data_IF_069568671941
#
_entry.id   IF_069568671941
#
_cell.length_a   1.000
_cell.length_b   1.000
_cell.length_c   1.000
_cell.angle_alpha   90.00
_cell.angle_beta   90.00
_cell.angle_gamma   90.00
#
_symmetry.space_group_name_H-M   'P 1'
#
loop_
_entity.id
_entity.type
_entity.pdbx_description
1 polymer ?
#
# COMPACT_ATOMS: atom_id res chain seq x y z
N UNK A 1 37.25 29.96 27.71
CA UNK A 1 36.16 30.09 26.71
C UNK A 1 34.97 31.13 27.48
N UNK A 2 35.30 32.27 27.65
CA UNK A 2 33.97 33.05 28.45
C UNK A 2 32.91 33.59 27.25
N UNK A 3 33.22 33.13 25.84
CA UNK A 3 32.03 33.62 25.23
C UNK A 3 30.82 32.38 24.83
N UNK A 4 31.51 31.21 25.68
CA UNK A 4 30.79 29.78 25.39
C UNK A 4 29.56 30.04 26.73
N UNK A 5 30.19 30.75 27.61
CA UNK A 5 29.69 30.71 28.65
C UNK A 5 28.25 32.35 28.58
N UNK A 6 28.58 32.64 27.81
CA UNK A 6 27.91 33.78 27.36
C UNK A 6 26.77 33.65 26.53
N UNK A 7 27.36 32.69 25.43
CA UNK A 7 25.85 31.92 24.73
C UNK A 7 25.18 30.84 25.61
N UNK A 8 25.61 30.09 26.41
CA UNK A 8 24.60 29.71 27.68
C UNK A 8 23.79 30.43 28.22
N UNK A 9 23.77 31.72 28.50
CA UNK A 9 23.25 32.54 29.38
C UNK A 9 21.94 33.05 28.20
N UNK A 10 22.28 33.88 27.30
CA UNK A 10 21.72 34.09 26.03
C UNK A 10 20.64 32.88 25.85
N UNK A 11 20.86 32.07 25.78
CA UNK A 11 19.91 30.91 25.54
C UNK A 11 19.18 30.25 27.24
N UNK A 12 19.24 30.80 28.26
CA UNK A 12 18.87 30.48 29.36
C UNK A 12 17.59 31.83 29.07
N UNK A 13 18.05 33.32 29.27
CA UNK A 13 17.25 34.43 29.16
C UNK A 13 16.47 33.99 27.78
N UNK A 14 16.28 33.60 26.68
CA UNK A 14 15.73 33.06 25.45
C UNK A 14 15.96 34.00 24.87
N UNK A 15 17.18 35.16 24.35
CA UNK A 15 17.56 35.75 24.03
C UNK A 15 18.10 34.87 22.27
N UNK A 16 17.56 34.34 21.71
CA UNK A 16 18.08 33.60 20.55
C UNK A 16 18.69 34.30 19.64
N UNK A 17 18.32 35.58 19.07
CA UNK A 17 18.80 36.40 18.71
C UNK A 17 20.68 36.36 18.77
N UNK A 18 20.84 37.22 20.26
CA UNK A 18 22.29 37.23 19.91
C UNK A 18 23.03 36.00 20.43
N UNK A 19 22.31 34.52 21.25
CA UNK A 19 22.71 33.50 21.13
C UNK A 19 23.48 32.98 19.35
N UNK A 20 22.45 33.06 18.49
CA UNK A 20 22.80 32.96 16.91
C UNK A 20 24.10 33.62 16.16
N UNK A 21 23.98 35.21 16.85
CA UNK A 21 24.80 36.14 16.20
C UNK A 21 26.26 35.66 16.58
N UNK A 22 26.37 35.69 17.69
CA UNK A 22 27.45 34.78 18.83
C UNK A 22 28.21 33.74 18.24
N UNK A 23 27.10 32.62 18.08
CA UNK A 23 27.51 31.38 17.54
C UNK A 23 28.18 31.34 16.20
N UNK A 24 27.38 32.43 15.40
CA UNK A 24 27.83 31.96 13.96
C UNK A 24 29.23 32.98 13.86
N UNK A 25 29.86 33.55 14.87
CA UNK A 25 31.64 34.20 15.13
C UNK A 25 31.96 33.54 15.33
N UNK A 26 31.74 32.41 16.36
CA UNK A 26 32.56 31.08 16.92
C UNK A 26 32.94 30.11 16.38
N UNK A 27 31.29 29.92 15.66
CA UNK A 27 31.60 28.79 14.49
C UNK A 27 32.42 29.36 13.13
N UNK A 28 32.69 30.35 12.83
CA UNK A 28 33.90 30.89 12.11
C UNK A 28 35.44 30.90 12.32
N UNK A 29 35.66 31.24 13.63
CA UNK A 29 37.02 31.34 14.63
C UNK A 29 36.80 29.62 15.10
N UNK A 30 36.15 29.14 15.18
CA UNK A 30 36.88 27.82 15.73
C UNK A 30 35.45 26.50 15.29
N UNK A 31 35.54 26.25 13.93
CA UNK A 31 34.67 24.96 13.46
C UNK A 31 34.65 24.17 13.81
N UNK A 32 35.97 23.24 14.27
CA UNK A 32 36.48 21.83 14.74
C UNK A 32 35.96 22.07 16.19
N UNK A 33 35.38 23.10 17.35
CA UNK A 33 35.37 23.09 18.63
C UNK A 33 34.14 22.75 18.78
N UNK A 34 33.94 21.30 19.87
CA UNK A 34 33.03 20.73 20.01
C UNK A 34 32.14 21.14 21.13
N UNK A 35 32.50 22.26 21.64
CA UNK A 35 31.70 23.07 22.30
C UNK A 35 30.50 24.15 22.08
N UNK A 36 31.11 24.75 20.54
CA UNK A 36 30.69 25.09 19.85
C UNK A 36 29.72 24.62 19.24
N UNK A 37 29.59 23.56 18.49
CA UNK A 37 28.51 22.47 17.69
C UNK A 37 27.70 22.10 18.70
N UNK A 38 27.87 21.84 20.19
CA UNK A 38 26.84 21.63 20.97
C UNK A 38 25.89 22.91 21.26
N UNK A 39 26.31 23.82 21.31
CA UNK A 39 25.64 25.09 21.29
C UNK A 39 24.75 25.67 20.23
N UNK A 40 25.44 25.11 19.14
CA UNK A 40 24.46 25.44 17.72
C UNK A 40 23.54 24.54 17.54
N UNK A 41 23.74 23.48 18.27
CA UNK A 41 23.03 22.13 18.29
C UNK A 41 21.35 22.90 19.54
N UNK A 42 21.49 23.29 20.39
CA UNK A 42 20.89 23.40 21.29
C UNK A 42 20.15 24.73 20.64
N UNK A 43 20.80 25.87 20.41
CA UNK A 43 20.50 26.89 19.58
C UNK A 43 19.24 26.41 18.90
N UNK A 44 19.43 25.50 17.53
CA UNK A 44 18.67 25.37 16.64
C UNK A 44 17.56 24.53 17.25
N UNK A 45 17.61 23.89 18.57
CA UNK A 45 16.91 23.12 19.15
C UNK A 45 15.22 23.88 19.83
N UNK A 46 16.06 25.26 20.60
CA UNK A 46 15.14 26.29 20.98
C UNK A 46 14.66 27.03 19.86
N UNK A 47 14.87 27.34 18.45
CA UNK A 47 14.00 27.80 17.92
C UNK A 47 13.33 26.79 17.00
N UNK A 48 12.97 25.52 17.34
CA UNK A 48 12.19 24.54 16.84
C UNK A 48 12.71 23.89 15.32
N UNK A 49 13.71 24.23 15.04
CA UNK A 49 14.51 24.07 13.94
C UNK A 49 14.88 22.41 13.86
N UNK A 50 14.23 21.50 14.42
CA UNK A 50 14.50 20.45 15.15
C UNK A 50 15.62 19.16 14.53
N UNK A 51 15.71 19.31 12.93
CA UNK A 51 15.89 18.41 11.99
C UNK A 51 17.96 19.01 12.26
N UNK A 52 17.49 20.29 12.07
CA UNK A 52 18.96 21.24 11.92
C UNK A 52 19.65 20.88 13.64
N UNK A 53 19.16 20.63 14.82
CA UNK A 53 19.46 20.23 16.05
C UNK A 53 20.11 19.16 15.91
N UNK A 54 19.43 17.61 15.37
CA UNK A 54 19.35 16.76 15.23
C UNK A 54 20.93 16.20 14.55
N UNK A 55 21.00 16.84 13.33
CA UNK A 55 22.72 16.71 12.00
C UNK A 55 23.44 17.17 13.46
N UNK A 56 23.56 18.21 13.98
CA UNK A 56 24.69 18.72 14.96
C UNK A 56 24.84 17.85 16.45
N UNK A 57 24.25 16.98 17.12
CA UNK A 57 23.96 16.04 17.83
C UNK A 57 24.54 15.14 17.14
N UNK A 58 24.00 14.35 16.27
CA UNK A 58 24.56 13.47 15.49
C UNK A 58 26.00 13.66 15.09
N UNK A 59 26.52 14.90 14.21
CA UNK A 59 27.87 14.52 14.30
C UNK A 59 28.63 14.22 15.26
N UNK A 60 28.29 15.32 16.95
CA UNK A 60 28.87 15.25 18.11
C UNK A 60 28.85 14.06 18.47
N UNK A 61 28.15 13.00 18.33
CA UNK A 61 27.85 11.58 18.90
C UNK A 61 29.15 10.63 17.98
N UNK A 62 29.58 11.14 16.54
CA UNK A 62 30.32 10.30 15.71
C UNK A 62 32.16 11.35 16.23
N UNK A 63 31.75 12.26 15.93
CA UNK A 63 33.37 13.26 16.06
C UNK A 63 33.88 13.79 17.23
N UNK A 64 33.21 13.44 18.81
CA UNK A 64 33.36 13.85 19.86
C UNK A 64 34.19 12.97 21.19
N UNK A 65 35.44 13.20 21.21
CA UNK A 65 35.89 12.42 22.30
C UNK A 65 35.56 12.84 23.44
N UNK A 66 35.11 14.34 24.11
CA UNK A 66 35.02 14.40 25.38
C UNK A 66 33.56 13.86 25.69
N UNK A 67 33.68 13.00 27.13
CA UNK A 67 32.75 12.44 27.53
C UNK A 67 31.15 13.18 28.09
N UNK A 68 31.59 14.84 28.49
CA UNK A 68 30.66 15.31 28.79
C UNK A 68 29.99 15.85 27.60
N UNK A 69 29.98 16.58 26.46
CA UNK A 69 30.15 17.20 25.67
C UNK A 69 28.80 15.45 24.75
N UNK A 70 29.72 14.25 24.75
CA UNK A 70 29.05 13.10 24.11
C UNK A 70 27.54 13.15 24.94
N UNK A 71 27.59 13.19 26.23
CA UNK A 71 26.38 13.04 27.35
C UNK A 71 24.97 13.61 26.84
N UNK A 72 26.16 15.62 26.80
CA UNK A 72 24.92 16.55 26.26
C UNK A 72 24.34 16.23 25.17
N UNK A 73 24.74 15.94 24.37
CA UNK A 73 24.40 15.64 22.60
C UNK A 73 23.50 14.57 23.16
N UNK A 74 23.69 12.95 23.40
CA UNK A 74 22.22 12.30 23.76
C UNK A 74 21.40 12.56 24.40
N UNK A 75 21.51 13.93 25.56
CA UNK A 75 20.03 14.34 25.71
C UNK A 75 19.22 15.22 24.59
N UNK A 76 19.97 15.62 23.84
CA UNK A 76 19.48 16.63 23.18
C UNK A 76 18.48 15.97 22.34
N UNK A 77 19.11 15.07 21.89
CA UNK A 77 18.46 14.03 21.15
C UNK A 77 17.27 13.20 21.50
N UNK A 78 17.48 12.72 23.09
CA UNK A 78 16.25 12.05 23.23
C UNK A 78 15.24 13.85 24.17
N UNK A 79 15.61 14.85 24.00
CA UNK A 79 14.56 15.91 24.16
C UNK A 79 13.64 15.93 22.88
N UNK A 80 14.54 16.31 21.87
CA UNK A 80 14.06 16.01 20.53
C UNK A 80 13.63 14.91 20.27
N UNK A 81 13.83 14.12 20.43
CA UNK A 81 12.43 12.85 20.62
C UNK A 81 11.00 12.80 20.81
N UNK A 82 11.22 13.33 22.15
CA UNK A 82 10.20 13.71 23.20
C UNK A 82 9.38 14.99 22.52
N UNK A 83 9.35 15.58 21.79
CA UNK A 83 9.15 16.56 21.28
C UNK A 83 8.51 16.25 20.19
N UNK A 84 9.25 15.74 19.49
CA UNK A 84 8.48 15.04 18.30
C UNK A 84 7.33 13.81 18.85
N UNK A 85 7.80 12.82 19.41
CA UNK A 85 6.38 12.06 20.09
C UNK A 85 5.24 12.86 20.65
N UNK A 86 5.93 13.82 21.60
CA UNK A 86 4.38 14.82 22.09
C UNK A 86 3.85 15.43 20.69
N UNK A 87 4.60 15.46 20.11
CA UNK A 87 3.57 16.39 18.45
C UNK A 87 2.96 15.55 18.04
N UNK A 88 2.86 14.31 17.57
CA UNK A 88 2.52 13.14 16.56
C UNK A 88 1.63 12.53 17.55
N UNK A 89 1.80 12.24 18.66
CA UNK A 89 0.51 11.75 19.74
C UNK A 89 -0.60 13.50 20.06
N UNK A 90 -0.27 14.22 19.94
CA UNK A 90 -1.33 15.46 19.70
C UNK A 90 -1.97 15.34 18.72
N UNK A 91 -1.20 15.19 17.48
CA UNK A 91 -1.79 15.31 16.38
C UNK A 91 -3.08 14.54 16.19
N UNK A 92 -2.79 13.37 16.45
CA UNK A 92 -3.12 11.83 16.32
C UNK A 92 -4.40 11.99 17.24
N UNK A 93 -4.44 12.62 18.83
CA UNK A 93 -5.63 13.12 19.51
C UNK A 93 -6.57 14.18 18.83
N UNK A 94 -5.98 15.12 17.91
CA UNK A 94 -6.76 16.15 17.85
C UNK A 94 -7.75 15.64 16.47
N UNK A 95 -6.69 14.69 15.39
CA UNK A 95 -7.31 13.53 14.64
C UNK A 95 -8.52 12.95 14.85
N UNK A 96 -8.62 12.62 15.81
CA UNK A 96 -9.67 11.42 16.62
C UNK A 96 -10.37 12.20 17.43
N UNK A 97 -10.23 13.30 17.43
CA UNK A 97 -11.86 14.32 18.11
C UNK A 97 -12.73 14.30 17.45
N UNK A 98 -12.80 14.15 15.95
CA UNK A 98 -13.95 13.83 14.91
C UNK A 98 -14.64 12.53 15.69
N UNK A 99 -15.43 11.86 15.36
CA UNK A 99 -15.93 10.41 15.59
C UNK A 99 -15.91 9.80 14.01
N UNK A 100 -15.90 10.63 12.98
CA UNK A 100 -15.97 10.42 11.15
C UNK A 100 -14.90 9.51 11.45
N UNK A 101 -13.51 10.49 12.04
CA UNK A 101 -12.08 10.18 12.07
C UNK A 101 -11.54 8.51 12.83
N UNK A 102 -12.73 8.09 13.51
CA UNK A 102 -12.50 6.50 14.32
C UNK A 102 -12.33 5.75 13.77
N UNK A 103 -13.21 5.68 12.28
CA UNK A 103 -14.04 4.90 11.83
C UNK A 103 -12.26 3.65 11.20
N UNK A 104 -12.85 2.22 11.59
CA UNK A 104 -11.58 1.57 10.84
C UNK A 104 -11.03 1.57 9.73
N UNK A 105 -9.73 1.62 9.15
CA UNK A 105 -8.74 1.92 8.06
C UNK A 105 -7.57 1.12 7.78
N UNK A 106 -7.15 1.28 6.95
CA UNK A 106 -5.62 0.87 6.35
C UNK A 106 -4.91 1.76 5.62
N UNK A 107 -3.40 2.03 6.43
CA UNK A 107 -2.49 2.48 5.81
C UNK A 107 -1.63 1.53 4.84
N UNK A 108 -1.67 1.82 3.37
CA UNK A 108 -1.24 0.97 2.43
C UNK A 108 0.68 1.92 1.92
N UNK A 109 1.68 1.24 1.92
CA UNK A 109 2.75 1.58 1.59
C UNK A 109 2.97 1.54 0.18
N UNK A 110 3.33 1.85 -0.59
CA UNK A 110 3.14 2.03 -2.44
C UNK A 110 4.64 1.02 -2.59
N UNK A 111 4.84 0.56 -3.98
CA UNK A 111 6.08 0.15 -4.23
C UNK A 111 7.45 1.77 -4.17
N UNK A 112 8.20 1.28 -3.87
CA UNK A 112 9.76 2.45 -3.60
C UNK A 112 10.82 1.74 -4.74
N UNK A 113 10.89 2.76 -5.24
CA UNK A 113 12.12 2.53 -6.23
C UNK A 113 13.40 1.70 -5.71
N UNK A 114 14.21 1.04 -6.07
CA UNK A 114 15.38 0.94 -5.26
C UNK A 114 16.40 1.77 -4.17
N UNK A 115 16.43 2.40 -5.40
CA UNK A 115 17.36 3.97 -5.55
C UNK A 115 17.13 4.48 -4.17
N UNK A 116 15.85 5.05 -3.98
CA UNK A 116 15.11 5.29 -2.83
C UNK A 116 14.93 4.27 -1.35
N UNK A 117 15.55 3.13 -1.82
CA UNK A 117 14.83 2.63 -0.84
C UNK A 117 15.23 2.63 0.66
N UNK A 118 16.54 2.74 0.42
CA UNK A 118 17.49 2.76 2.15
C UNK A 118 17.21 3.92 2.69
N UNK A 119 17.22 5.15 2.23
CA UNK A 119 16.60 6.37 2.85
C UNK A 119 15.05 6.60 3.12
N UNK A 120 14.30 6.32 2.59
CA UNK A 120 12.69 5.68 2.67
C UNK A 120 12.49 4.57 3.97
N UNK A 121 14.24 3.63 4.03
CA UNK A 121 13.26 2.91 5.52
C UNK A 121 14.38 3.21 6.57
N UNK A 122 15.07 4.57 6.77
CA UNK A 122 15.68 5.44 7.62
C UNK A 122 14.25 6.20 8.13
N UNK A 123 13.72 7.20 7.18
CA UNK A 123 12.86 7.50 7.14
C UNK A 123 11.64 7.30 7.80
N UNK A 124 11.28 5.56 7.46
CA UNK A 124 10.07 4.78 8.12
C UNK A 124 10.49 4.66 9.88
N UNK A 125 11.80 3.72 9.91
CA UNK A 125 12.42 3.66 11.28
C UNK A 125 12.27 4.92 11.76
N UNK A 126 12.66 6.19 11.60
CA UNK A 126 12.06 7.66 12.27
C UNK A 126 10.79 7.62 12.68
N UNK A 127 10.12 7.69 11.72
CA UNK A 127 8.30 8.32 12.04
C UNK A 127 8.24 7.08 13.20
N UNK A 128 7.93 5.99 12.75
CA UNK A 128 7.66 4.67 13.04
C UNK A 128 8.39 4.21 14.58
N UNK A 129 9.31 4.73 15.15
CA UNK A 129 10.51 4.22 15.95
C UNK A 129 10.70 2.86 16.12
N UNK A 130 11.09 2.02 15.10
CA UNK A 130 11.82 0.79 14.49
C UNK A 130 12.90 1.09 14.15
N UNK A 131 13.40 -0.17 14.26
CA UNK A 131 15.05 -0.72 13.79
C UNK A 131 14.35 -0.22 12.08
N UNK A 132 16.12 0.51 11.56
CA UNK A 132 16.02 0.35 10.11
C UNK A 132 16.19 -0.91 9.36
N UNK A 133 15.99 -2.33 10.07
CA UNK A 133 16.21 -3.34 8.93
C UNK A 133 14.53 -3.66 9.29
N UNK A 134 13.78 -3.74 10.09
CA UNK A 134 12.45 -3.39 10.25
C UNK A 134 11.82 -2.95 9.27
N UNK A 135 12.05 -1.51 9.92
CA UNK A 135 11.78 -0.93 8.48
C UNK A 135 12.24 -1.20 6.88
N UNK A 136 13.15 -1.87 7.07
CA UNK A 136 13.50 -1.71 5.50
C UNK A 136 12.73 -3.24 5.14
N UNK A 137 12.46 -4.05 5.42
CA UNK A 137 11.73 -5.39 5.37
C UNK A 137 10.03 -5.07 5.28
N UNK A 138 9.72 -3.76 5.81
CA UNK A 138 7.99 -3.62 5.69
C UNK A 138 7.89 -2.69 3.66
N UNK A 139 9.12 -2.24 3.30
CA UNK A 139 9.26 -1.65 2.13
C UNK A 139 9.40 -2.75 1.12
N UNK A 140 8.12 -2.33 0.19
CA UNK A 140 8.37 -3.68 -1.11
C UNK A 140 8.83 -2.58 -2.56
N UNK A 141 9.83 -3.45 -3.41
CA UNK A 141 9.74 -3.14 -4.27
C UNK A 141 9.35 -3.17 -5.19
N UNK A 142 7.94 -3.87 -5.20
CA UNK A 142 6.90 -4.03 -6.18
C UNK A 142 5.40 -4.27 -5.25
N UNK A 143 4.16 -3.73 -6.17
CA UNK A 143 2.96 -3.66 -5.40
C UNK A 143 3.04 -2.83 -4.54
N UNK A 144 2.25 -3.21 -3.76
CA UNK A 144 1.41 -2.57 -2.33
C UNK A 144 1.55 -3.38 -1.26
N UNK A 145 1.70 -3.40 0.28
CA UNK A 145 1.71 -3.63 1.32
C UNK A 145 1.42 -2.62 1.89
N UNK A 146 -0.21 -3.59 2.64
CA UNK A 146 -0.56 -3.29 4.30
C UNK A 146 -0.11 -3.21 5.27
N UNK A 147 0.66 -1.85 5.62
CA UNK A 147 1.51 -1.37 7.18
C UNK A 147 0.65 -1.57 8.07
N UNK A 148 -0.38 -0.53 8.28
CA UNK A 148 -0.86 -0.25 9.60
C UNK A 148 -2.33 -0.62 9.40
N UNK A 149 -3.54 -1.18 10.42
CA UNK A 149 -4.73 -0.98 10.75
C UNK A 149 -4.81 -0.25 11.99
N UNK A 150 -6.18 1.11 11.64
CA UNK A 150 -6.17 1.69 12.96
C UNK A 150 -7.58 2.60 12.37
N UNK A 151 -7.90 3.46 13.20
CA UNK A 151 -8.08 4.89 13.46
C UNK A 151 -8.08 5.27 11.88
N UNK A 152 -8.95 5.64 10.92
CA UNK A 152 -8.38 6.74 9.63
C UNK A 152 -8.06 8.19 9.84
N UNK A 153 -7.93 9.09 11.24
CA UNK A 153 -7.88 9.90 11.39
C UNK A 153 -5.81 9.18 11.95
N UNK A 154 -5.93 8.47 12.72
CA UNK A 154 -4.17 8.33 13.40
C UNK A 154 -3.92 7.75 12.11
N UNK A 155 -4.08 7.01 11.03
CA UNK A 155 -3.65 6.63 9.91
C UNK A 155 -3.68 8.11 9.20
N UNK A 156 -4.03 8.43 8.92
CA UNK A 156 -3.51 9.97 8.24
C UNK A 156 -2.74 10.98 8.52
N UNK A 157 -2.54 11.19 9.73
CA UNK A 157 -1.50 11.51 10.43
C UNK A 157 0.22 11.19 10.20
N UNK A 158 0.06 9.76 10.55
CA UNK A 158 1.19 8.78 9.85
C UNK A 158 1.56 8.69 8.51
N UNK A 159 0.18 8.91 7.68
CA UNK A 159 0.35 8.91 6.31
C UNK A 159 1.16 10.42 5.87
N UNK A 160 0.54 11.38 6.42
CA UNK A 160 1.42 12.81 5.86
C UNK A 160 2.50 13.10 6.44
N UNK A 161 2.94 12.40 7.61
CA UNK A 161 4.38 12.32 8.08
C UNK A 161 5.48 11.02 7.29
N UNK A 162 4.43 10.39 6.68
CA UNK A 162 5.70 9.74 5.56
C UNK A 162 5.99 10.27 3.99
N UNK A 163 4.61 10.83 3.59
CA UNK A 163 4.59 11.38 2.33
C UNK A 163 5.72 12.87 2.36
N UNK A 164 5.66 13.61 4.11
CA UNK A 164 6.47 14.75 3.73
C UNK A 164 8.23 14.15 3.36
N UNK A 165 8.12 12.35 3.99
CA UNK A 165 9.73 12.44 4.52
C UNK A 165 9.98 11.14 2.84
N UNK A 166 8.97 11.77 1.69
CA UNK A 166 9.32 10.67 0.39
C UNK A 166 8.86 9.73 0.27
N UNK A 167 8.14 8.89 1.20
CA UNK A 167 7.55 7.66 1.18
C UNK A 167 5.94 7.28 0.75
N UNK A 168 5.92 7.16 -0.58
CA UNK A 168 4.76 6.91 -1.04
C UNK A 168 3.93 5.97 -0.04
N UNK A 169 2.57 6.59 0.25
CA UNK A 169 1.55 5.58 0.72
C UNK A 169 -0.01 6.42 1.03
N UNK A 170 -0.50 5.82 1.13
CA UNK A 170 -2.38 6.15 1.27
C UNK A 170 -3.31 5.60 1.98
N UNK A 171 -4.50 6.44 2.14
CA UNK A 171 -5.26 5.75 3.35
C UNK A 171 -6.82 5.73 3.33
N UNK A 172 -7.21 4.12 3.24
CA UNK A 172 -8.59 3.54 2.86
C UNK A 172 -8.97 3.73 3.95
N UNK A 173 -10.64 4.31 4.66
CA UNK A 173 -11.76 3.42 5.22
C UNK A 173 -12.09 1.98 4.82
N UNK A 174 -12.42 1.29 6.18
CA UNK A 174 -13.15 0.15 5.12
C UNK A 174 -14.29 0.50 5.20
N UNK A 175 -14.73 1.26 5.84
CA UNK A 175 -16.62 1.68 5.52
C UNK A 175 -16.68 1.83 3.44
N UNK A 176 -15.88 2.25 3.29
CA UNK A 176 -15.66 2.82 2.23
C UNK A 176 -15.36 1.86 0.99
N UNK A 177 -14.87 0.44 1.43
CA UNK A 177 -14.47 -0.68 0.33
C UNK A 177 -16.18 -1.06 0.43
N UNK A 178 -16.95 -1.15 1.35
CA UNK A 178 -17.79 -1.80 1.85
C UNK A 178 -18.92 -1.04 0.92
N UNK A 179 -18.77 0.29 0.57
CA UNK A 179 -19.82 0.91 -0.71
C UNK A 179 -19.82 0.75 -1.70
N UNK A 180 -19.01 -0.02 -2.27
CA UNK A 180 -18.59 -0.10 -3.66
C UNK A 180 -19.23 -1.69 -4.35
N UNK A 181 -20.19 -1.16 -5.09
CA UNK A 181 -21.33 -2.08 -5.89
C UNK A 181 -20.19 -3.30 -6.48
N UNK A 182 -20.52 -4.61 -6.22
CA UNK A 182 -19.71 -5.73 -7.15
C UNK A 182 -20.76 -6.45 -7.93
N UNK A 183 -20.69 -6.16 -9.01
CA UNK A 183 -21.51 -6.96 -10.01
C UNK A 183 -20.72 -8.25 -11.05
N UNK A 184 -21.10 -9.06 -10.23
CA UNK A 184 -19.85 -10.42 -10.80
C UNK A 184 -20.69 -10.91 -12.69
N UNK A 185 -19.60 -10.72 -13.24
CA UNK A 185 -20.33 -11.02 -14.91
C UNK A 185 -20.63 -12.65 -14.90
N UNK A 186 -21.56 -13.01 -15.56
CA UNK A 186 -21.95 -14.44 -16.18
C UNK A 186 -21.52 -14.39 -17.50
N UNK A 187 -22.17 -13.28 -18.60
CA UNK A 187 -21.33 -13.18 -19.95
C UNK A 187 -21.71 -11.82 -20.48
N UNK A 188 -21.07 -11.52 -21.66
CA UNK A 188 -21.89 -10.62 -22.83
C UNK A 188 -22.76 -11.09 -23.21
N UNK A 189 -24.01 -10.14 -23.44
CA UNK A 189 -25.11 -10.65 -24.00
C UNK A 189 -24.92 -9.32 -25.59
N UNK A 190 -24.61 -7.92 -25.55
CA UNK A 190 -24.37 -7.58 -26.49
C UNK A 190 -22.87 -6.62 -26.22
N UNK A 191 -22.41 -6.46 -27.11
CA UNK A 191 -21.08 -5.83 -27.67
C UNK A 191 -20.94 -4.74 -28.84
N UNK A 192 -21.01 -3.35 -28.15
CA UNK A 192 -20.46 -2.54 -29.81
C UNK A 192 -19.51 -1.61 -29.30
N UNK A 193 -19.27 -0.81 -30.42
CA UNK A 193 -17.75 -0.23 -30.62
C UNK A 193 -17.82 1.01 -29.20
N UNK A 194 -18.99 1.59 -28.63
CA UNK A 194 -19.03 2.45 -27.69
C UNK A 194 -19.67 1.87 -26.50
N UNK A 195 -20.33 0.91 -26.55
CA UNK A 195 -21.07 0.55 -25.23
C UNK A 195 -21.21 -1.43 -25.44
N UNK A 196 -21.29 -1.38 -24.07
CA UNK A 196 -21.71 -3.23 -23.55
C UNK A 196 -22.55 -3.68 -22.77
N UNK A 197 -23.70 -4.49 -23.43
CA UNK A 197 -24.75 -5.11 -22.63
C UNK A 197 -24.05 -6.37 -21.54
N UNK A 198 -24.18 -6.52 -20.27
CA UNK A 198 -23.78 -7.88 -19.66
C UNK A 198 -25.08 -8.21 -19.19
N UNK A 199 -25.14 -9.44 -18.80
CA UNK A 199 -25.59 -10.37 -17.74
C UNK A 199 -24.78 -10.61 -16.66
N UNK A 200 -25.74 -10.12 -15.14
CA UNK A 200 -24.41 -10.26 -14.19
C UNK A 200 -25.07 -10.82 -12.75
N UNK A 201 -24.73 -11.03 -11.70
CA UNK A 201 -25.26 -11.30 -10.43
C UNK A 201 -24.87 -9.76 -9.42
N UNK A 202 -25.85 -9.36 -9.00
CA UNK A 202 -25.62 -8.07 -7.77
C UNK A 202 -24.99 -8.92 -6.58
N UNK A 203 -24.67 -8.17 -5.55
CA UNK A 203 -24.38 -8.92 -4.40
C UNK A 203 -25.29 -9.56 -3.44
N UNK A 204 -26.30 -9.62 -3.81
CA UNK A 204 -27.68 -10.58 -3.49
C UNK A 204 -27.92 -12.17 -4.17
N UNK A 205 -26.73 -12.05 -4.99
CA UNK A 205 -27.01 -13.05 -6.12
C UNK A 205 -27.93 -13.17 -7.39
N UNK A 206 -28.90 -12.21 -6.91
CA UNK A 206 -29.53 -11.76 -7.95
C UNK A 206 -29.30 -11.55 -9.69
N UNK A 207 -29.73 -12.21 -10.45
CA UNK A 207 -29.86 -11.98 -11.70
C UNK A 207 -30.13 -10.70 -12.76
N UNK A 208 -29.21 -10.63 -13.31
CA UNK A 208 -29.91 -8.96 -13.88
C UNK A 208 -29.05 -8.38 -15.05
N UNK A 209 -29.14 -7.48 -15.41
CA UNK A 209 -28.44 -7.32 -17.18
C UNK A 209 -28.03 -5.32 -16.59
N UNK A 210 -27.19 -5.38 -16.94
CA UNK A 210 -26.07 -3.95 -17.05
C UNK A 210 -26.04 -3.47 -18.04
N UNK A 211 -26.00 -2.06 -18.39
CA UNK A 211 -25.59 -1.12 -19.96
C UNK A 211 -24.46 -0.31 -19.61
N UNK A 212 -23.35 0.10 -19.97
CA UNK A 212 -22.15 0.78 -19.65
C UNK A 212 -21.51 1.13 -20.62
N UNK A 213 -21.00 2.45 -21.19
CA UNK A 213 -20.20 2.67 -21.91
C UNK A 213 -18.71 2.24 -21.75
N UNK A 214 -17.74 2.19 -22.81
CA UNK A 214 -16.84 1.67 -22.43
C UNK A 214 -16.04 3.42 -22.00
N UNK A 215 -15.69 4.03 -21.99
CA UNK A 215 -15.68 5.44 -21.97
C UNK A 215 -15.79 5.86 -20.16
N UNK A 216 -17.05 4.70 -19.62
CA UNK A 216 -16.71 4.83 -18.16
C UNK A 216 -15.91 4.64 -17.92
N UNK A 217 -14.96 3.48 -18.15
CA UNK A 217 -14.05 2.47 -17.14
C UNK A 217 -13.08 3.19 -17.18
N UNK A 218 -12.19 3.11 -16.24
CA UNK A 218 -11.32 3.84 -15.72
C UNK A 218 -10.18 3.45 -15.95
N UNK A 219 -10.49 2.82 -14.86
CA UNK A 219 -8.88 1.31 -14.46
C UNK A 219 -9.51 -0.19 -15.03
N UNK A 220 -8.89 -0.64 -15.17
CA UNK A 220 -8.64 -2.61 -15.07
C UNK A 220 -7.76 -2.89 -14.17
N UNK A 221 -8.10 -3.75 -13.57
CA UNK A 221 -7.29 -4.83 -12.79
C UNK A 221 -7.50 -6.22 -13.08
N UNK A 222 -6.56 -6.68 -12.66
CA UNK A 222 -6.03 -8.35 -13.38
C UNK A 222 -5.38 -8.82 -12.10
N UNK A 223 -6.14 -10.11 -11.76
CA UNK A 223 -5.80 -10.99 -10.58
C UNK A 223 -5.64 -12.54 -10.90
N UNK A 224 -4.25 -13.00 -10.89
CA UNK A 224 -4.12 -14.21 -10.47
C UNK A 224 -4.54 -14.95 -9.46
N UNK A 225 -5.95 -15.95 -9.13
CA UNK A 225 -5.72 -16.85 -7.68
C UNK A 225 -5.85 -18.11 -7.57
N UNK A 226 -4.52 -18.55 -6.99
CA UNK A 226 -4.42 -19.90 -6.82
C UNK A 226 -5.41 -20.85 -6.49
N UNK A 227 -6.08 -22.22 -7.09
CA UNK A 227 -6.56 -23.24 -6.80
C UNK A 227 -5.74 -24.14 -5.78
N UNK A 228 -5.82 -24.48 -4.92
CA UNK A 228 -5.00 -25.49 -3.87
C UNK A 228 -5.29 -26.56 -4.16
N UNK A 229 -4.96 -27.87 -4.20
CA UNK A 229 -4.96 -29.45 -3.59
C UNK A 229 -4.30 -29.91 -2.38
N UNK A 230 -4.66 -30.89 -1.54
CA UNK A 230 -4.06 -31.87 -1.01
C UNK A 230 -3.16 -32.61 -2.10
N UNK A 231 -1.67 -32.90 -2.03
CA UNK A 231 -1.11 -33.78 -2.43
C UNK A 231 -0.54 -34.52 -1.73
N UNK A 232 -0.07 -35.92 -1.70
CA UNK A 232 0.62 -37.02 -0.96
C UNK A 232 2.21 -37.10 -1.95
N UNK A 233 2.91 -36.51 -0.88
CA UNK A 233 4.45 -36.65 -0.75
C UNK A 233 4.82 -38.07 -0.51
N UNK A 234 5.30 -38.62 -1.45
CA UNK A 234 6.19 -39.83 -0.75
C UNK A 234 7.70 -39.66 -1.00
N UNK A 235 8.35 -39.84 -0.08
CA UNK A 235 9.90 -39.56 0.25
C UNK A 235 10.40 -40.92 0.63
N UNK A 236 10.46 -41.94 0.19
CA UNK A 236 10.79 -43.61 0.76
C UNK A 236 12.06 -42.96 1.56
N UNK A 237 13.02 -41.83 1.69
CA UNK A 237 14.35 -41.89 2.60
C UNK A 237 13.95 -41.81 4.27
N UNK A 238 12.80 -41.12 4.21
CA UNK A 238 12.36 -41.13 5.59
C UNK A 238 12.03 -42.47 6.43
N UNK A 239 12.64 -42.59 7.55
CA UNK A 239 11.97 -43.75 8.48
C UNK A 239 11.13 -43.98 8.99
N UNK A 240 9.99 -42.79 9.47
CA UNK A 240 9.45 -42.63 10.42
C UNK A 240 8.04 -42.56 9.57
N UNK A 241 8.05 -40.96 8.61
CA UNK A 241 6.71 -41.02 8.21
C UNK A 241 7.04 -40.77 6.36
N UNK A 242 6.74 -41.88 5.31
CA UNK A 242 6.75 -42.05 4.21
C UNK A 242 6.41 -41.09 3.37
N UNK A 243 4.58 -41.12 3.97
CA UNK A 243 3.91 -39.99 3.19
C UNK A 243 3.25 -38.59 3.78
N UNK A 244 4.06 -37.50 3.31
CA UNK A 244 3.49 -36.33 3.76
C UNK A 244 2.34 -36.14 2.65
N UNK A 245 1.34 -35.28 3.76
CA UNK A 245 0.51 -34.23 3.15
C UNK A 245 0.87 -33.11 2.70
N UNK A 246 0.97 -32.30 1.72
CA UNK A 246 1.52 -30.66 1.36
C UNK A 246 0.32 -30.53 0.59
N UNK A 247 -0.09 -29.18 0.75
CA UNK A 247 -0.81 -28.74 0.22
C UNK A 247 -0.38 -27.74 -1.21
N UNK A 248 -0.44 -27.78 -2.33
CA UNK A 248 0.15 -27.28 -3.73
C UNK A 248 -1.15 -26.74 -4.54
N UNK A 249 -0.36 -25.63 -5.28
CA UNK A 249 -1.01 -25.09 -6.34
C UNK A 249 -1.47 -26.29 -7.70
N UNK A 250 -2.52 -26.05 -7.35
CA UNK A 250 -3.43 -27.38 -8.49
C UNK A 250 -3.43 -26.40 -9.93
N UNK A 251 -3.86 -25.22 -10.14
CA UNK A 251 -4.15 -24.52 -11.22
C UNK A 251 -4.40 -23.24 -10.48
N UNK A 252 -5.05 -21.76 -11.73
CA UNK A 252 -5.30 -20.50 -11.04
C UNK A 252 -6.80 -20.29 -11.88
N UNK A 253 -7.67 -18.97 -11.54
CA UNK A 253 -8.05 -18.71 -11.49
C UNK A 253 -7.82 -16.92 -11.87
N UNK A 254 -8.58 -16.56 -13.48
CA UNK A 254 -8.13 -15.27 -13.98
C UNK A 254 -8.99 -14.75 -13.84
N UNK A 255 -9.27 -13.56 -12.92
CA UNK A 255 -9.94 -12.55 -12.48
C UNK A 255 -9.66 -11.00 -13.50
N UNK A 256 -10.45 -10.36 -13.51
CA UNK A 256 -10.46 -8.86 -14.46
C UNK A 256 -11.96 -8.33 -13.80
N UNK A 257 -11.04 -7.26 -12.86
CA UNK A 257 -12.07 -6.17 -12.58
C UNK A 257 -12.17 -4.96 -14.08
N UNK A 258 -13.52 -4.29 -13.98
CA UNK A 258 -13.58 -2.96 -14.61
C UNK A 258 -14.49 -2.28 -13.42
N UNK A 259 -13.51 -0.74 -13.16
CA UNK A 259 -13.89 0.09 -12.32
C UNK A 259 -14.46 1.20 -13.11
N UNK A 260 -16.22 1.13 -13.13
CA UNK A 260 -16.71 2.19 -13.22
C UNK A 260 -16.91 3.33 -11.67
N UNK A 261 -16.38 4.14 -11.77
CA UNK A 261 -16.46 5.23 -10.38
C UNK A 261 -17.07 6.21 -10.68
N UNK A 262 -17.80 6.09 -11.54
CA UNK A 262 -19.05 7.71 -11.15
C UNK A 262 -20.24 6.82 -10.80
N UNK A 263 -20.43 4.93 -11.08
CA UNK A 263 -21.07 4.56 -10.84
C UNK A 263 -20.97 4.00 -9.34
N UNK A 264 -20.16 3.83 -8.92
CA UNK A 264 -19.31 3.51 -8.06
C UNK A 264 -19.41 2.06 -7.70
N UNK A 265 -19.16 1.63 -8.93
CA UNK A 265 -19.04 0.23 -9.03
C UNK A 265 -18.32 -0.50 -9.77
N UNK A 266 -18.21 -1.89 -9.40
CA UNK A 266 -16.82 -2.92 -10.23
C UNK A 266 -17.56 -3.74 -11.25
N UNK A 267 -16.98 -4.28 -12.15
CA UNK A 267 -17.61 -4.92 -12.67
C UNK A 267 -16.42 -6.21 -12.65
N UNK A 268 -17.01 -7.46 -12.21
CA UNK A 268 -15.90 -8.69 -11.93
C UNK A 268 -16.02 -9.85 -13.60
N UNK A 269 -15.51 -10.08 -13.59
CA UNK A 269 -14.98 -11.02 -15.08
C UNK A 269 -14.06 -12.59 -13.68
N UNK A 270 -14.96 -13.68 -14.18
CA UNK A 270 -13.81 -15.06 -13.67
C UNK A 270 -13.77 -15.60 -14.68
N UNK A 271 -12.56 -16.21 -15.56
CA UNK A 271 -12.85 -17.42 -16.33
C UNK A 271 -13.27 -18.31 -15.90
N UNK A 272 -13.37 -19.06 -14.61
CA UNK A 272 -14.40 -20.14 -14.44
C UNK A 272 -15.61 -20.01 -14.28
N UNK A 273 -16.30 -18.89 -14.38
CA UNK A 273 -17.77 -18.19 -13.97
C UNK A 273 -18.25 -17.92 -15.40
N UNK A 274 -17.53 -17.58 -16.24
CA UNK A 274 -18.00 -17.00 -17.85
C UNK A 274 -18.26 -17.88 -18.47
N UNK A 275 -19.72 -17.87 -18.56
CA UNK A 275 -20.45 -18.46 -19.94
C UNK A 275 -20.33 -18.19 -21.24
N UNK A 276 -19.12 -18.89 -21.55
CA UNK A 276 -18.72 -18.67 -22.95
C UNK A 276 -19.66 -19.23 -24.05
N UNK A 277 -20.69 -20.23 -23.85
CA UNK A 277 -21.84 -20.57 -24.97
C UNK A 277 -22.75 -19.56 -24.94
N UNK A 278 -22.91 -18.47 -24.11
CA UNK A 278 -23.97 -17.89 -23.86
C UNK A 278 -23.99 -16.11 -24.00
N UNK A 279 -21.94 -16.14 -23.87
CA UNK A 279 -21.83 -14.68 -24.37
C UNK A 279 -21.48 -14.75 -25.48
N UNK A 280 -21.20 -13.61 -26.53
CA UNK A 280 -20.91 -13.42 -27.72
C UNK A 280 -19.51 -14.15 -28.10
N UNK A 281 -19.43 -15.36 -28.52
CA UNK A 281 -18.42 -16.05 -29.28
C UNK A 281 -18.74 -15.88 -30.69
N UNK A 282 -17.37 -15.70 -31.37
CA UNK A 282 -17.55 -15.04 -32.59
C UNK A 282 -17.63 -13.84 -33.06
N UNK A 283 -16.29 -12.77 -32.58
CA UNK A 283 -16.48 -12.01 -33.54
C UNK A 283 -14.88 -11.83 -34.49
N UNK A 284 -14.35 -12.83 -34.94
CA UNK A 284 -13.81 -13.17 -36.20
C UNK A 284 -14.15 -13.69 -37.39
N UNK A 285 -14.36 -12.40 -38.28
CA UNK A 285 -14.99 -12.75 -39.99
C UNK A 285 -13.42 -13.51 -40.22
N UNK A 286 -13.52 -14.64 -40.40
CA UNK A 286 -12.69 -15.64 -41.29
C UNK A 286 -13.15 -16.19 -42.25
N UNK A 287 -13.31 -15.56 -43.47
CA UNK A 287 -14.28 -16.66 -44.11
C UNK A 287 -13.62 -17.88 -44.80
N UNK A 288 -14.67 -18.80 -44.03
CA UNK A 288 -14.07 -20.66 -44.79
C UNK A 288 -12.78 -21.09 -44.61
N UNK A 289 -12.64 -21.98 -43.08
CA UNK A 289 -11.96 -22.91 -43.50
C UNK A 289 -12.86 -24.28 -42.55
N UNK A 290 -12.51 -25.27 -43.21
CA UNK A 290 -13.01 -26.32 -42.99
C UNK A 290 -13.60 -26.88 -41.55
N UNK A 291 -14.62 -27.62 -41.06
CA UNK A 291 -15.41 -27.97 -39.59
C UNK A 291 -14.28 -29.07 -38.98
N UNK A 292 -13.10 -28.65 -38.82
CA UNK A 292 -11.79 -29.23 -37.70
C UNK A 292 -12.68 -29.08 -36.67
N UNK A 293 -13.67 -29.57 -35.84
CA UNK A 293 -13.66 -29.12 -34.20
C UNK A 293 -12.28 -29.05 -33.80
N UNK A 294 -11.91 -27.57 -33.58
CA UNK A 294 -10.61 -27.26 -32.61
C UNK A 294 -11.67 -27.15 -31.33
N UNK A 295 -10.96 -27.81 -30.66
CA UNK A 295 -11.58 -28.06 -29.20
C UNK A 295 -11.00 -26.78 -28.69
N UNK A 296 -11.83 -25.71 -28.78
CA UNK A 296 -11.14 -24.85 -28.18
C UNK A 296 -11.07 -24.46 -26.41
N UNK A 297 -10.24 -24.67 -25.81
CA UNK A 297 -9.64 -24.53 -24.06
C UNK A 297 -10.73 -23.40 -23.74
N UNK A 298 -10.87 -23.36 -22.58
CA UNK A 298 -11.30 -22.01 -21.77
C UNK A 298 -10.73 -21.13 -21.44
N UNK A 299 -9.20 -21.58 -21.52
CA UNK A 299 -8.38 -20.37 -21.35
C UNK A 299 -8.09 -19.98 -22.80
N UNK A 300 -8.27 -20.62 -23.56
CA UNK A 300 -8.33 -19.94 -25.14
C UNK A 300 -9.39 -18.66 -25.30
N UNK A 301 -10.49 -18.71 -25.15
CA UNK A 301 -11.66 -18.66 -24.48
C UNK A 301 -11.17 -17.26 -23.85
N UNK A 302 -11.07 -17.20 -22.51
CA UNK A 302 -10.48 -16.31 -21.90
C UNK A 302 -9.64 -15.06 -22.28
N UNK A 303 -8.60 -15.84 -23.22
CA UNK A 303 -8.06 -14.57 -23.69
C UNK A 303 -8.60 -13.98 -24.84
N UNK A 304 -9.09 -14.90 -25.82
CA UNK A 304 -9.48 -14.44 -26.80
C UNK A 304 -10.91 -12.99 -26.09
N UNK A 305 -11.38 -12.94 -25.34
CA UNK A 305 -12.53 -12.40 -24.23
C UNK A 305 -11.81 -11.24 -23.48
N UNK A 306 -10.74 -11.22 -22.86
CA UNK A 306 -9.60 -9.93 -22.70
C UNK A 306 -9.12 -9.63 -23.57
N UNK A 307 -8.94 -9.96 -24.62
CA UNK A 307 -8.29 -9.12 -26.19
C UNK A 307 -9.43 -8.73 -26.24
N UNK A 308 -10.59 -8.62 -26.49
CA UNK A 308 -11.83 -8.02 -27.06
C UNK A 308 -11.89 -6.90 -26.11
N UNK A 309 -11.97 -7.21 -24.78
CA UNK A 309 -12.31 -6.10 -23.66
C UNK A 309 -10.79 -4.68 -24.04
N UNK A 310 -9.79 -5.73 -24.21
CA UNK A 310 -8.33 -4.66 -24.70
C UNK A 310 -8.28 -3.72 -25.73
N UNK A 311 -8.88 -4.22 -26.92
CA UNK A 311 -9.41 -3.06 -28.16
C UNK A 311 -10.49 -2.07 -27.87
N UNK A 312 -11.22 -2.34 -26.76
CA UNK A 312 -12.50 -1.44 -26.59
C UNK A 312 -11.85 -0.54 -25.26
N UNK A 313 -11.39 -0.91 -24.81
CA UNK A 313 -10.53 0.28 -23.78
C UNK A 313 -9.78 0.76 -24.00
N UNK A 314 -9.23 0.80 -24.99
CA UNK A 314 -7.51 1.81 -25.69
C UNK A 314 -6.46 1.61 -24.86
N UNK A 315 -6.32 3.03 -24.33
CA UNK A 315 -5.14 2.97 -23.25
C UNK A 315 -5.65 3.13 -22.20
N UNK A 316 -5.91 2.39 -21.08
CA UNK A 316 -6.30 2.91 -19.67
C UNK A 316 -5.33 2.09 -18.87
N UNK A 317 -5.63 2.49 -17.59
CA UNK A 317 -4.40 1.91 -16.43
C UNK A 317 -4.55 0.65 -16.29
N UNK A 318 -3.69 -0.69 -16.48
CA UNK A 318 -4.11 -1.80 -15.92
C UNK A 318 -3.16 -1.92 -14.76
N UNK A 319 -3.64 -2.57 -13.62
CA UNK A 319 -3.25 -2.71 -12.38
C UNK A 319 -3.12 -4.42 -12.52
N UNK A 320 -2.04 -4.96 -12.56
CA UNK A 320 -1.69 -6.32 -12.52
C UNK A 320 -1.01 -6.97 -11.24
N UNK A 321 0.01 -5.94 -10.35
CA UNK A 321 0.56 -6.40 -9.30
C UNK A 321 -0.13 -7.13 -8.23
N UNK A 322 -0.94 -7.76 -8.32
CA UNK A 322 -1.84 -8.30 -6.85
C UNK A 322 -0.82 -9.49 -6.39
N UNK A 323 -0.29 -10.12 -7.59
CA UNK A 323 0.22 -11.59 -7.19
C UNK A 323 1.56 -11.13 -5.45
N UNK A 324 2.46 -10.29 -5.38
CA UNK A 324 2.65 -9.62 -4.30
C UNK A 324 2.15 -9.31 -3.40
N UNK A 325 1.35 -8.89 -3.30
CA UNK A 325 0.22 -8.41 -2.34
C UNK A 325 -0.27 -9.14 -1.70
N UNK A 326 -1.11 -9.56 -2.48
CA UNK A 326 -2.49 -10.79 -2.37
C UNK A 326 -1.16 -12.27 -1.49
N UNK A 327 -0.02 -12.59 -1.63
CA UNK A 327 0.67 -13.21 -0.74
C UNK A 327 1.29 -12.89 0.82
N UNK A 328 1.32 -11.40 0.50
CA UNK A 328 1.66 -11.32 2.05
C UNK A 328 0.17 -11.19 2.69
N UNK A 329 -0.77 -10.49 2.19
CA UNK A 329 -2.05 -10.02 2.50
C UNK A 329 -3.05 -11.36 3.09
N UNK A 330 -2.87 -12.25 2.49
CA UNK A 330 -3.52 -13.41 2.67
C UNK A 330 -3.37 -14.49 3.80
N UNK A 331 -1.44 -14.03 3.96
CA UNK A 331 -1.30 -14.92 5.38
C UNK A 331 -1.29 -13.76 6.53
N UNK A 332 -0.73 -12.57 6.19
CA UNK A 332 -0.53 -11.55 7.36
C UNK A 332 -1.96 -11.01 8.24
N UNK A 333 -3.06 -11.01 7.49
CA UNK A 333 -3.92 -10.25 7.67
C UNK A 333 -5.40 -11.33 7.19
N UNK A 334 -5.29 -12.39 7.66
CA UNK A 334 -6.66 -13.02 7.45
C UNK A 334 -7.96 -12.95 8.72
N UNK A 335 -7.60 -12.11 9.64
CA UNK A 335 -8.93 -11.98 10.63
C UNK A 335 -9.63 -10.39 9.87
N UNK A 336 -8.65 -9.37 9.24
CA UNK A 336 -9.32 -8.60 8.55
C UNK A 336 -9.86 -9.27 7.12
N UNK A 337 -9.46 -10.21 6.71
CA UNK A 337 -10.08 -10.71 5.26
C UNK A 337 -10.92 -11.80 5.14
N UNK A 338 -11.33 -12.42 6.86
CA UNK A 338 -12.53 -13.03 7.11
C UNK A 338 -13.74 -12.18 6.91
N UNK A 339 -13.05 -11.13 7.55
CA UNK A 339 -14.90 -10.10 7.76
C UNK A 339 -15.31 -9.30 6.43
N UNK A 340 -14.61 -9.41 5.48
CA UNK A 340 -14.40 -8.80 3.60
C UNK A 340 -15.92 -9.22 2.79
N UNK A 341 -17.10 -9.47 2.35
CA UNK A 341 -17.41 -9.80 1.54
C UNK A 341 -16.90 -9.95 -0.02
N UNK A 342 -16.61 -10.73 -0.38
CA UNK A 342 -15.50 -10.52 -1.57
C UNK A 342 -16.50 -10.67 -2.84
N UNK A 343 -17.24 -11.53 -3.35
CA UNK A 343 -17.96 -11.70 -4.17
C UNK A 343 -17.29 -12.36 -5.37
N UNK A 344 -16.58 -13.69 -5.07
CA UNK A 344 -15.53 -14.36 -5.96
C UNK A 344 -16.45 -15.84 -5.87
N UNK A 345 -17.24 -16.38 -7.18
CA UNK A 345 -17.60 -17.96 -6.47
C UNK A 345 -16.88 -18.73 -7.40
N UNK A 346 -15.47 -19.21 -6.91
CA UNK A 346 -14.92 -20.06 -7.55
C UNK A 346 -14.76 -21.65 -6.48
N UNK A 347 -15.02 -22.29 -7.37
CA UNK A 347 -15.25 -23.45 -6.97
C UNK A 347 -13.90 -24.27 -6.40
N UNK A 348 -14.02 -24.44 -5.27
CA UNK A 348 -12.59 -24.96 -4.45
C UNK A 348 -12.84 -25.83 -3.49
N UNK A 349 -11.95 -26.85 -3.13
CA UNK A 349 -12.03 -27.96 -2.06
C UNK A 349 -11.61 -27.21 -1.18
N UNK A 350 -10.72 -26.33 -0.86
CA UNK A 350 -9.97 -25.62 0.08
C UNK A 350 -10.18 -24.31 0.01
N UNK A 351 -10.77 -23.69 0.61
CA UNK A 351 -11.13 -22.32 1.10
C UNK A 351 -9.83 -21.17 1.13
N UNK A 352 -9.16 -20.04 0.74
CA UNK A 352 -8.52 -19.42 0.50
C UNK A 352 -8.52 -17.87 1.02
N UNK A 353 -7.45 -17.18 1.73
CA UNK A 353 -7.68 -15.73 1.94
C UNK A 353 -7.65 -14.97 0.59
N UNK A 354 -6.80 -15.01 -0.43
CA UNK A 354 -6.56 -15.27 -1.69
C UNK A 354 -8.04 -14.34 -2.33
N UNK A 355 -9.00 -14.79 -2.34
CA UNK A 355 -10.01 -14.75 -2.95
C UNK A 355 -10.29 -12.97 -1.74
N UNK A 356 -10.84 -12.99 -0.77
CA UNK A 356 -10.75 -11.85 0.24
C UNK A 356 -9.60 -10.74 -0.50
N UNK A 357 -8.34 -11.11 -0.24
CA UNK A 357 -7.22 -10.01 -0.63
C UNK A 357 -7.47 -9.71 -2.05
N UNK A 358 -7.52 -10.51 -3.05
CA UNK A 358 -8.20 -9.88 -4.37
C UNK A 358 -9.29 -9.07 -4.42
N UNK A 359 -10.12 -9.06 -3.56
CA UNK A 359 -11.69 -8.19 -3.63
C UNK A 359 -11.10 -6.94 -2.41
N UNK A 360 -10.03 -6.72 -2.26
CA UNK A 360 -9.61 -6.13 -1.16
C UNK A 360 -8.37 -4.86 -1.79
N UNK A 361 -7.58 -5.76 -3.02
CA UNK A 361 -6.83 -5.39 -3.85
C UNK A 361 -7.20 -4.54 -4.75
N UNK A 362 -8.53 -4.52 -5.39
CA UNK A 362 -9.23 -4.45 -6.20
C UNK A 362 -9.91 -3.01 -5.94
N UNK A 363 -10.79 -2.96 -4.76
CA UNK A 363 -11.57 -2.06 -4.43
C UNK A 363 -10.83 -0.97 -3.70
N UNK A 364 -9.43 -1.19 -2.93
CA UNK A 364 -7.88 0.21 -2.91
C UNK A 364 -7.81 0.43 -4.07
N UNK A 365 -7.37 -0.24 -5.15
CA UNK A 365 -7.59 0.34 -6.55
C UNK A 365 -8.41 1.32 -6.95
N UNK A 366 -9.86 0.83 -6.95
CA UNK A 366 -10.86 1.99 -7.10
C UNK A 366 -10.97 3.51 -6.47
N UNK A 367 -10.56 2.89 -5.27
CA UNK A 367 -10.84 4.45 -4.20
C UNK A 367 -9.15 5.54 -4.34
N UNK A 368 -8.46 4.92 -5.11
CA UNK A 368 -7.72 5.61 -5.56
C UNK A 368 -8.08 6.44 -6.86
N UNK A 369 -8.33 6.08 -7.56
CA UNK A 369 -9.32 6.84 -8.53
C UNK A 369 -9.85 8.12 -8.05
N UNK A 370 -10.73 8.03 -6.57
CA UNK A 370 -11.49 9.07 -6.17
C UNK A 370 -10.61 10.12 -5.56
N UNK A 371 -9.57 9.60 -4.94
CA UNK A 371 -8.38 10.66 -4.72
C UNK A 371 -7.25 11.64 -6.05
N UNK A 372 -7.75 11.17 -6.92
CA UNK A 372 -6.82 11.71 -8.24
C UNK A 372 -7.18 12.67 -8.68
N UNK A 373 -9.15 12.93 -9.05
CA UNK A 373 -10.19 13.76 -8.99
C UNK A 373 -10.44 14.93 -7.84
N UNK A 374 -10.30 14.07 -6.59
CA UNK A 374 -10.21 15.28 -5.64
C UNK A 374 -9.43 16.22 -4.93
#
# INVERSE_FOLDING_TARGET
MKEIKEVATFLEQKNYQQAGKLLKKLQKEHPQNLWVQLYIGRWYEEINRLESAEKFYRKLLKDATNPQVVAQARQGLQRIETIEKKRQQQAIATAKSDPKNTEPGLLIIEAISKENKQEAAKNLARIMKIDSYTARMQLQSKGWRIYRLGAIGELKVYGEEMLKAGIPVFWAKISDIEKINIFRIQYFQSISSSEASIVCLNEQDQMGSLNFQWSEVVDKVEGLLPIFMNAMDYDPRRRSEKIRHKQMTQDYANILDLHLPNRRSIIRFCDQNYQYQKGIAHVTNTPKQSPSKLQTTNRTKWNELVNTIDQRLGNIKTWSDFTPFGEVTSRDYTQLLSRLKYHIDISRKIETMWDPAFHLYSTLVFLTYSRRCA
#
